data_IF_765842305101
#
_entry.id   IF_765842305101
#
_cell.length_a   1.000
_cell.length_b   1.000
_cell.length_c   1.000
_cell.angle_alpha   90.00
_cell.angle_beta   90.00
_cell.angle_gamma   90.00
#
_symmetry.space_group_name_H-M   'P 1'
#
loop_
_entity.id
_entity.type
_entity.pdbx_description
1 polymer ?
#
# COMPACT_ATOMS: atom_id res chain seq x y z
N UNK A 1 -54.67 0.75 35.95
CA UNK A 1 -54.96 2.29 35.52
C UNK A 1 -56.84 1.90 34.89
N UNK A 2 -57.45 2.73 34.11
CA UNK A 2 -58.34 2.27 33.47
C UNK A 2 -58.44 1.44 32.50
N UNK A 3 -59.38 0.69 32.15
CA UNK A 3 -58.97 -0.91 31.31
C UNK A 3 -57.87 -1.37 31.22
N UNK A 4 -56.78 -1.33 32.67
CA UNK A 4 -55.97 -2.09 32.71
C UNK A 4 -55.77 -3.85 33.02
N UNK A 5 -55.08 -4.54 32.83
CA UNK A 5 -55.29 -6.10 33.32
C UNK A 5 -53.98 -6.34 34.00
N UNK A 6 -54.59 -6.98 35.24
CA UNK A 6 -53.33 -8.00 35.65
C UNK A 6 -53.75 -9.04 35.81
N UNK A 7 -53.19 -10.33 35.14
CA UNK A 7 -53.40 -11.69 35.34
C UNK A 7 -53.39 -12.86 36.26
N UNK A 8 -52.19 -12.08 36.66
CA UNK A 8 -52.05 -13.07 38.22
C UNK A 8 -50.46 -12.46 38.91
N UNK A 9 -50.19 -13.43 39.66
CA UNK A 9 -48.57 -13.38 40.26
C UNK A 9 -48.75 -12.33 41.59
N UNK A 10 -47.55 -11.75 41.87
CA UNK A 10 -47.15 -10.99 43.15
C UNK A 10 -46.39 -9.93 43.14
N UNK A 11 -47.08 -8.80 43.54
CA UNK A 11 -46.24 -7.04 43.88
C UNK A 11 -46.91 -6.77 42.06
N UNK A 12 -47.11 -7.47 41.11
CA UNK A 12 -47.34 -6.43 40.14
C UNK A 12 -47.98 -5.02 39.88
N UNK A 13 -47.50 -3.99 39.39
CA UNK A 13 -48.09 -2.93 39.29
C UNK A 13 -48.90 -2.34 38.15
N UNK A 14 -49.79 -2.01 37.89
CA UNK A 14 -50.28 -1.87 36.68
C UNK A 14 -50.82 -0.03 36.73
N UNK A 15 -49.86 1.03 36.50
CA UNK A 15 -49.96 2.30 37.32
C UNK A 15 -50.87 3.18 35.68
N UNK A 16 -50.92 2.59 34.62
CA UNK A 16 -51.33 3.84 33.27
C UNK A 16 -52.45 2.78 33.19
N UNK A 17 -53.45 3.55 31.88
CA UNK A 17 -54.80 2.88 31.17
C UNK A 17 -54.18 1.98 30.49
N UNK A 18 -55.00 1.37 29.72
CA UNK A 18 -54.76 0.11 28.82
C UNK A 18 -53.75 -1.02 28.78
N UNK A 19 -53.53 -0.84 29.90
CA UNK A 19 -51.95 -1.63 29.97
C UNK A 19 -52.27 -2.89 30.57
N UNK A 20 -50.94 -4.11 30.15
CA UNK A 20 -51.57 -5.41 30.97
C UNK A 20 -50.36 -5.93 31.26
N UNK A 21 -50.11 -6.90 32.89
CA UNK A 21 -49.00 -7.84 32.86
C UNK A 21 -50.06 -8.81 33.04
N UNK A 22 -49.44 -9.69 32.13
CA UNK A 22 -50.03 -11.09 32.25
C UNK A 22 -49.73 -12.15 33.50
N UNK A 23 -48.97 -11.87 33.93
CA UNK A 23 -48.60 -12.66 35.03
C UNK A 23 -46.87 -11.97 35.99
N UNK A 24 -46.77 -13.41 36.61
CA UNK A 24 -45.20 -13.31 37.27
C UNK A 24 -44.73 -12.57 38.73
N UNK A 25 -43.41 -12.20 38.86
CA UNK A 25 -43.57 -11.64 40.42
C UNK A 25 -42.81 -10.05 39.87
N UNK A 26 -43.54 -8.87 40.78
CA UNK A 26 -42.46 -7.70 40.89
C UNK A 26 -42.60 -6.87 39.21
N UNK A 27 -43.83 -7.04 38.52
CA UNK A 27 -43.68 -6.70 37.23
C UNK A 27 -44.28 -5.04 37.28
N UNK A 28 -44.13 -3.83 37.05
CA UNK A 28 -44.96 -2.25 36.75
C UNK A 28 -44.46 -2.20 35.60
N UNK A 29 -45.93 -1.51 35.02
CA UNK A 29 -45.61 -0.46 34.10
C UNK A 29 -46.06 0.75 34.56
N UNK A 30 -44.78 2.20 34.16
CA UNK A 30 -45.00 3.16 34.73
C UNK A 30 -46.21 4.26 34.66
N UNK A 31 -46.70 4.99 35.57
CA UNK A 31 -47.88 6.07 34.94
C UNK A 31 -47.84 7.30 33.90
N UNK A 32 -48.57 7.36 33.11
CA UNK A 32 -48.98 7.90 31.92
C UNK A 32 -47.99 7.03 30.92
N UNK A 33 -48.79 5.97 30.93
CA UNK A 33 -47.60 4.68 29.57
C UNK A 33 -48.69 4.12 29.36
N UNK A 34 -49.67 4.97 28.72
CA UNK A 34 -50.80 3.96 28.25
C UNK A 34 -50.25 2.89 26.85
N UNK A 35 -51.22 1.66 27.32
CA UNK A 35 -51.25 0.69 26.24
C UNK A 35 -49.77 -0.31 26.33
N UNK A 36 -49.02 0.13 27.74
CA UNK A 36 -47.53 -0.75 27.70
C UNK A 36 -47.99 -2.41 27.87
N UNK A 37 -47.14 -3.28 27.84
CA UNK A 37 -47.33 -4.48 28.09
C UNK A 37 -46.87 -5.32 28.18
N UNK A 38 -46.73 -6.03 29.41
CA UNK A 38 -45.84 -7.01 30.56
C UNK A 38 -46.16 -8.69 30.11
N UNK A 39 -45.71 -9.29 29.23
CA UNK A 39 -46.12 -10.70 29.40
C UNK A 39 -45.86 -11.42 30.46
N UNK A 40 -45.17 -11.04 31.21
CA UNK A 40 -44.48 -12.44 32.84
C UNK A 40 -42.95 -11.92 33.08
N UNK A 41 -42.87 -13.18 34.22
CA UNK A 41 -41.06 -12.98 34.20
C UNK A 41 -41.12 -12.33 35.51
N UNK A 42 -40.09 -11.53 36.08
CA UNK A 42 -39.27 -10.73 37.06
C UNK A 42 -38.91 -9.34 37.29
N UNK A 43 -39.59 -8.55 37.88
CA UNK A 43 -38.79 -7.28 37.90
C UNK A 43 -38.25 -6.50 35.97
N UNK A 44 -39.74 -6.52 35.26
CA UNK A 44 -39.70 -6.15 34.27
C UNK A 44 -40.33 -4.68 34.44
N UNK A 45 -39.81 -3.89 33.48
CA UNK A 45 -40.37 -3.01 33.59
C UNK A 45 -41.01 -2.10 32.45
N UNK A 46 -42.45 -1.83 31.95
CA UNK A 46 -42.51 -0.99 30.45
C UNK A 46 -42.76 0.75 30.72
N UNK A 47 -42.35 1.28 30.62
CA UNK A 47 -42.15 2.71 31.11
C UNK A 47 -42.21 3.56 30.46
N UNK A 48 -42.89 3.48 29.30
CA UNK A 48 -43.50 4.42 28.09
C UNK A 48 -44.68 3.94 27.30
N UNK A 49 -45.14 4.69 26.55
CA UNK A 49 -46.76 4.84 25.63
C UNK A 49 -46.46 3.75 24.58
N UNK A 50 -47.46 2.61 24.64
CA UNK A 50 -47.24 1.29 23.94
C UNK A 50 -45.67 0.63 24.30
N UNK A 51 -45.16 0.71 25.30
CA UNK A 51 -43.43 -0.24 25.64
C UNK A 51 -44.05 -1.39 25.43
N UNK A 52 -43.22 -2.30 25.35
CA UNK A 52 -43.53 -3.70 25.66
C UNK A 52 -42.35 -4.40 25.99
N UNK A 53 -42.64 -5.36 26.74
CA UNK A 53 -41.58 -6.48 27.48
C UNK A 53 -42.32 -8.13 27.30
N UNK A 54 -42.18 -9.00 26.26
CA UNK A 54 -42.44 -10.18 26.17
C UNK A 54 -42.08 -11.34 27.66
N UNK A 55 -41.32 -10.87 28.32
CA UNK A 55 -41.08 -11.69 29.42
C UNK A 55 -39.49 -11.70 30.25
N UNK A 56 -38.31 -12.18 30.83
CA UNK A 56 -37.64 -12.32 30.94
C UNK A 56 -37.19 -11.70 33.33
N UNK A 57 -36.46 -11.38 32.87
CA UNK A 57 -35.63 -10.81 34.04
C UNK A 57 -35.26 -9.47 33.99
N UNK A 58 -36.00 -8.81 35.12
CA UNK A 58 -35.07 -7.15 35.13
C UNK A 58 -35.04 -6.42 33.67
N UNK A 59 -35.97 -6.27 32.70
CA UNK A 59 -36.01 -5.86 31.50
C UNK A 59 -36.53 -4.56 31.73
N UNK A 60 -35.75 -3.47 30.82
CA UNK A 60 -36.57 -1.68 30.89
C UNK A 60 -36.64 -1.47 29.33
N UNK A 61 -37.78 -1.26 29.55
CA UNK A 61 -38.69 -0.91 28.21
C UNK A 61 -38.41 0.92 28.50
N UNK A 62 -38.36 1.60 28.24
CA UNK A 62 -38.14 3.28 28.45
C UNK A 62 -38.72 4.28 27.84
N UNK A 63 -38.44 3.80 26.32
CA UNK A 63 -38.69 4.29 25.12
C UNK A 63 -40.36 4.08 25.34
N UNK A 64 -41.15 5.57 24.30
CA UNK A 64 -42.09 5.13 23.47
C UNK A 64 -42.37 3.85 22.18
N UNK A 65 -42.95 2.96 22.08
CA UNK A 65 -43.04 1.64 21.43
C UNK A 65 -41.69 1.14 21.20
N UNK A 66 -41.10 1.03 22.36
CA UNK A 66 -40.20 0.17 22.82
C UNK A 66 -40.72 -1.81 22.81
N UNK A 67 -39.41 -1.94 22.41
CA UNK A 67 -39.69 -3.72 22.37
C UNK A 67 -38.84 -4.47 22.82
N UNK A 68 -38.68 -5.49 23.74
CA UNK A 68 -38.14 -6.01 24.48
C UNK A 68 -39.02 -7.39 24.16
N UNK A 69 -38.04 -8.46 23.74
CA UNK A 69 -38.50 -9.79 23.77
C UNK A 69 -38.39 -10.26 24.54
N UNK A 70 -37.31 -10.34 25.59
CA UNK A 70 -37.22 -11.24 26.98
C UNK A 70 -35.94 -10.79 27.32
N UNK A 71 -35.03 -12.13 27.92
CA UNK A 71 -33.85 -12.14 28.68
C UNK A 71 -33.48 -11.66 29.59
N UNK A 72 -32.48 -11.00 29.91
CA UNK A 72 -32.11 -10.72 31.41
C UNK A 72 -31.40 -9.14 31.59
N UNK A 73 -32.26 -8.34 32.12
CA UNK A 73 -31.64 -6.55 32.23
C UNK A 73 -31.05 -6.20 30.95
N UNK A 74 -32.24 -6.38 30.08
CA UNK A 74 -32.31 -5.65 28.75
C UNK A 74 -32.65 -3.77 28.83
N UNK A 75 -32.16 -2.88 27.96
CA UNK A 75 -32.77 -1.51 28.05
C UNK A 75 -33.06 -1.22 26.85
N UNK A 76 -34.03 -0.34 26.25
CA UNK A 76 -34.85 -0.56 25.61
C UNK A 76 -35.34 0.95 25.70
N UNK A 77 -35.13 1.86 24.83
CA UNK A 77 -35.51 3.31 24.41
C UNK A 77 -36.40 4.10 23.23
N UNK A 78 -36.78 4.85 23.02
CA UNK A 78 -37.97 5.04 22.40
C UNK A 78 -37.50 4.35 20.52
N UNK A 79 -38.86 3.94 19.99
CA UNK A 79 -38.43 3.20 18.54
C UNK A 79 -37.34 2.20 18.76
N UNK A 80 -36.72 1.65 19.79
CA UNK A 80 -36.03 0.74 19.84
C UNK A 80 -36.37 -0.50 20.10
N UNK A 81 -35.93 -1.74 19.26
CA UNK A 81 -36.18 -3.35 19.47
C UNK A 81 -34.47 -3.71 20.52
N UNK A 82 -35.01 -4.45 21.30
CA UNK A 82 -34.04 -5.42 22.04
C UNK A 82 -34.92 -7.07 21.77
N UNK A 83 -34.23 -8.10 21.08
CA UNK A 83 -35.05 -9.14 20.69
C UNK A 83 -34.75 -10.27 22.05
N UNK A 84 -33.21 -9.95 22.78
CA UNK A 84 -33.48 -10.77 24.10
C UNK A 84 -32.20 -10.46 24.65
N UNK A 85 -31.40 -11.68 25.17
CA UNK A 85 -30.28 -11.98 25.41
C UNK A 85 -29.66 -11.11 26.92
N UNK A 86 -28.48 -11.03 27.32
CA UNK A 86 -28.28 -10.63 28.84
C UNK A 86 -28.03 -9.35 28.77
N UNK A 87 -27.88 -8.13 29.10
CA UNK A 87 -27.39 -6.98 29.77
C UNK A 87 -27.26 -6.01 28.38
N UNK A 88 -28.17 -6.05 27.31
CA UNK A 88 -28.09 -4.92 26.25
C UNK A 88 -28.76 -4.14 26.31
N UNK A 89 -28.64 -2.99 25.45
CA UNK A 89 -28.66 -1.87 25.10
C UNK A 89 -29.46 -0.92 24.09
N UNK A 90 -30.32 -0.61 23.70
CA UNK A 90 -30.80 0.27 22.13
C UNK A 90 -31.28 1.25 22.58
N UNK A 91 -30.66 2.25 22.36
CA UNK A 91 -31.00 3.65 22.56
C UNK A 91 -31.86 4.26 21.31
N UNK A 92 -32.43 5.51 20.89
CA UNK A 92 -33.19 5.96 20.20
C UNK A 92 -33.50 5.44 18.51
N UNK A 93 -34.68 4.44 18.12
CA UNK A 93 -34.64 3.77 17.02
C UNK A 93 -33.56 3.06 16.65
N UNK A 94 -33.01 2.32 17.41
CA UNK A 94 -32.01 1.27 17.18
C UNK A 94 -32.17 -0.03 17.50
N UNK A 95 -30.95 -1.15 17.07
CA UNK A 95 -32.09 -2.41 17.56
C UNK A 95 -30.98 -3.43 18.01
N UNK A 96 -30.91 -4.18 19.23
CA UNK A 96 -29.80 -4.89 19.07
C UNK A 96 -30.69 -6.56 19.30
N UNK A 97 -30.03 -6.95 17.90
CA UNK A 97 -30.39 -8.91 17.79
C UNK A 97 -30.70 -10.05 18.94
N UNK A 98 -30.05 -9.06 20.18
CA UNK A 98 -29.72 -10.53 21.15
C UNK A 98 -28.40 -10.44 21.35
N UNK A 99 -28.24 -10.77 22.48
CA UNK A 99 -26.39 -11.61 22.68
C UNK A 99 -25.81 -10.89 24.06
N UNK A 100 -24.98 -11.08 24.58
CA UNK A 100 -24.04 -10.56 25.67
C UNK A 100 -23.86 -9.03 26.02
N UNK A 101 -23.90 -8.42 26.84
CA UNK A 101 -23.40 -6.80 26.82
C UNK A 101 -23.58 -6.01 25.90
N UNK A 102 -24.10 -6.12 24.55
CA UNK A 102 -24.35 -5.49 23.08
C UNK A 102 -24.90 -3.96 23.64
N UNK A 103 -24.40 -2.66 23.33
CA UNK A 103 -24.75 -1.52 23.22
C UNK A 103 -24.91 -1.00 21.65
N UNK A 104 -26.59 -0.55 21.26
CA UNK A 104 -26.66 0.26 20.12
C UNK A 104 -27.12 1.63 20.82
N UNK A 105 -26.23 2.25 20.74
CA UNK A 105 -26.53 3.43 21.80
C UNK A 105 -26.66 4.75 20.61
N UNK A 106 -26.11 4.61 19.17
CA UNK A 106 -25.92 5.81 18.37
C UNK A 106 -27.52 5.51 17.32
N UNK A 107 -28.17 6.79 17.43
CA UNK A 107 -29.47 7.30 16.57
C UNK A 107 -29.28 6.23 15.38
N UNK A 108 -30.51 5.37 15.35
CA UNK A 108 -30.83 4.36 14.21
C UNK A 108 -29.65 3.46 14.22
N UNK A 109 -28.74 3.07 15.03
CA UNK A 109 -27.82 2.00 15.45
C UNK A 109 -28.17 0.52 15.33
N UNK A 110 -27.39 -0.25 14.82
CA UNK A 110 -27.93 -1.60 14.68
C UNK A 110 -26.19 -2.67 15.01
N UNK A 111 -26.84 -3.18 16.54
CA UNK A 111 -25.92 -4.71 16.30
C UNK A 111 -26.62 -5.72 16.82
N UNK A 112 -26.29 -6.84 15.61
CA UNK A 112 -27.28 -7.77 15.01
C UNK A 112 -27.04 -8.91 16.35
N UNK A 113 -26.22 -9.20 16.68
CA UNK A 113 -26.36 -9.80 18.06
C UNK A 113 -24.27 -9.73 18.64
N UNK A 114 -24.26 -11.03 19.38
CA UNK A 114 -22.40 -11.33 19.76
C UNK A 114 -22.19 -11.34 21.27
N UNK A 115 -21.17 -10.42 21.16
CA UNK A 115 -21.11 -10.49 22.89
C UNK A 115 -19.39 -9.18 22.90
N UNK A 116 -20.46 -8.07 24.13
CA UNK A 116 -19.71 -6.48 24.25
C UNK A 116 -18.86 -5.97 22.75
N UNK A 117 -20.40 -6.08 22.09
CA UNK A 117 -20.38 -5.01 20.72
C UNK A 117 -21.08 -3.74 20.93
N UNK A 118 -20.65 -3.15 20.17
CA UNK A 118 -20.99 -1.46 21.08
C UNK A 118 -20.90 -0.46 19.31
N UNK A 119 -22.17 0.08 19.10
CA UNK A 119 -22.51 0.49 17.60
C UNK A 119 -23.17 1.89 18.32
N UNK A 120 -22.13 3.07 18.43
CA UNK A 120 -22.10 4.25 19.19
C UNK A 120 -22.35 5.26 18.13
N UNK A 121 -22.06 5.30 16.81
CA UNK A 121 -22.32 6.58 16.28
C UNK A 121 -23.53 6.32 15.42
N UNK A 122 -23.91 7.44 15.14
CA UNK A 122 -25.71 7.48 14.13
C UNK A 122 -25.51 6.52 12.51
N UNK A 123 -26.29 5.82 12.86
CA UNK A 123 -26.83 5.12 11.64
C UNK A 123 -25.23 4.09 11.75
N UNK A 124 -24.47 4.08 12.96
CA UNK A 124 -23.61 2.66 12.83
C UNK A 124 -24.13 1.06 12.88
N UNK A 125 -22.96 0.28 12.26
CA UNK A 125 -23.86 -1.05 12.14
C UNK A 125 -22.64 -1.78 13.08
N UNK A 126 -22.62 -2.76 13.85
CA UNK A 126 -22.02 -3.64 13.90
C UNK A 126 -22.55 -5.45 13.63
N UNK A 127 -22.40 -6.04 12.97
CA UNK A 127 -22.90 -7.18 12.34
C UNK A 127 -22.79 -8.15 13.66
N UNK A 128 -21.91 -8.12 14.42
CA UNK A 128 -21.92 -9.44 15.54
C UNK A 128 -20.14 -9.60 15.64
N UNK A 129 -20.00 -10.96 16.29
CA UNK A 129 -18.84 -11.12 17.23
C UNK A 129 -18.36 -10.74 18.41
N UNK A 130 -16.92 -10.34 18.72
CA UNK A 130 -16.79 -9.97 20.55
C UNK A 130 -15.96 -8.77 20.23
N UNK A 131 -15.94 -7.78 21.14
CA UNK A 131 -15.71 -6.47 21.30
C UNK A 131 -15.46 -5.67 20.22
N UNK A 132 -16.91 -6.00 19.21
CA UNK A 132 -15.99 -5.06 18.27
C UNK A 132 -16.88 -3.20 18.69
N UNK A 133 -16.70 -2.36 17.75
CA UNK A 133 -16.97 -0.59 18.08
C UNK A 133 -16.83 -0.26 16.93
N UNK A 134 -18.29 0.07 16.49
CA UNK A 134 -18.64 1.15 15.56
C UNK A 134 -18.41 2.83 15.91
N UNK A 135 -17.80 3.28 16.25
CA UNK A 135 -17.96 4.55 16.67
C UNK A 135 -18.23 5.84 16.23
N UNK A 136 -17.77 5.68 14.41
CA UNK A 136 -18.10 6.76 13.85
C UNK A 136 -19.89 7.27 13.45
N UNK A 137 -19.55 8.04 13.00
CA UNK A 137 -21.67 7.95 12.54
C UNK A 137 -21.26 7.65 10.97
N UNK A 138 -22.48 6.52 10.56
CA UNK A 138 -22.05 6.03 9.45
C UNK A 138 -21.32 4.70 9.26
N UNK A 139 -20.82 4.51 10.63
CA UNK A 139 -19.44 3.66 10.22
C UNK A 139 -20.17 1.94 10.74
N UNK A 140 -19.05 1.21 10.16
CA UNK A 140 -19.58 -0.01 9.98
C UNK A 140 -18.49 -1.27 10.38
N UNK A 141 -18.82 -2.00 11.23
CA UNK A 141 -18.00 -2.82 11.71
C UNK A 141 -18.91 -4.63 11.12
N UNK A 142 -18.35 -5.31 10.20
CA UNK A 142 -19.49 -6.28 9.61
C UNK A 142 -19.19 -7.57 10.67
N UNK A 143 -17.93 -7.76 11.54
CA UNK A 143 -17.79 -8.39 12.78
C UNK A 143 -16.71 -8.73 13.54
N UNK A 144 -16.06 -9.97 13.70
CA UNK A 144 -15.01 -10.29 14.43
C UNK A 144 -14.72 -10.38 15.98
N UNK A 145 -13.57 -10.26 16.07
CA UNK A 145 -12.99 -9.61 17.20
C UNK A 145 -12.06 -8.90 17.34
N UNK A 146 -12.76 -7.54 18.47
CA UNK A 146 -12.01 -6.55 19.02
C UNK A 146 -11.96 -5.27 17.61
N UNK A 147 -12.70 -5.93 16.62
CA UNK A 147 -12.22 -4.67 15.46
C UNK A 147 -12.99 -2.72 15.82
N UNK A 148 -12.46 -1.86 15.51
CA UNK A 148 -12.86 -0.94 15.51
C UNK A 148 -12.79 0.04 14.08
N UNK A 149 -14.12 1.06 13.87
CA UNK A 149 -14.66 1.84 12.59
C UNK A 149 -14.74 2.94 13.96
N UNK A 150 -13.83 3.65 14.11
CA UNK A 150 -14.12 4.88 14.74
C UNK A 150 -14.59 6.31 14.70
N UNK A 151 -14.85 6.35 13.38
CA UNK A 151 -14.76 8.15 12.39
C UNK A 151 -15.73 8.25 11.32
N UNK A 152 -15.93 9.30 10.73
CA UNK A 152 -17.39 9.12 10.14
C UNK A 152 -17.09 8.05 8.63
N UNK A 153 -18.17 7.46 8.01
CA UNK A 153 -17.94 6.43 6.97
C UNK A 153 -16.63 5.38 6.62
N UNK A 154 -15.85 4.99 8.24
CA UNK A 154 -15.36 4.02 8.54
C UNK A 154 -15.89 2.62 8.43
N UNK A 155 -15.02 1.90 7.81
CA UNK A 155 -15.56 0.06 7.77
C UNK A 155 -14.41 -0.71 8.02
N UNK A 156 -14.96 -1.51 8.55
CA UNK A 156 -14.07 -2.88 8.89
C UNK A 156 -14.84 -4.00 8.20
N UNK A 157 -14.43 -4.87 8.06
CA UNK A 157 -14.91 -5.94 7.12
C UNK A 157 -14.68 -7.26 8.02
N UNK A 158 -13.73 -7.04 8.96
CA UNK A 158 -13.97 -8.54 10.05
C UNK A 158 -12.35 -8.34 10.43
N UNK A 159 -12.34 -9.45 10.99
CA UNK A 159 -11.14 -9.84 11.48
C UNK A 159 -10.97 -9.85 12.99
N UNK A 160 -9.37 -9.96 13.29
CA UNK A 160 -8.85 -9.21 14.79
C UNK A 160 -8.11 -8.20 14.83
N UNK A 161 -9.14 -7.53 15.83
CA UNK A 161 -7.92 -6.42 16.40
C UNK A 161 -7.22 -4.87 15.15
N UNK A 162 -8.16 -5.29 14.07
CA UNK A 162 -8.27 -4.42 12.68
C UNK A 162 -8.96 -2.45 13.45
N UNK A 163 -8.22 -1.83 12.93
CA UNK A 163 -9.02 -0.16 13.09
C UNK A 163 -8.68 0.21 12.19
N UNK A 164 -10.24 1.55 11.62
CA UNK A 164 -10.15 2.06 10.93
C UNK A 164 -10.76 3.95 11.51
N UNK A 165 -9.82 4.48 11.71
CA UNK A 165 -9.84 5.11 12.60
C UNK A 165 -9.94 6.70 12.01
N UNK A 166 -9.47 7.04 10.49
CA UNK A 166 -9.28 7.48 9.61
C UNK A 166 -10.81 8.33 9.01
N UNK A 167 -11.50 9.53 8.87
CA UNK A 167 -12.51 9.62 7.91
C UNK A 167 -12.64 9.45 6.86
N UNK A 168 -13.82 8.04 6.16
CA UNK A 168 -13.82 7.01 5.05
C UNK A 168 -12.27 6.32 5.02
N UNK A 169 -11.48 5.99 6.37
CA UNK A 169 -11.05 4.73 6.51
C UNK A 169 -11.58 3.04 5.86
N UNK A 170 -11.04 2.83 5.48
CA UNK A 170 -11.41 1.17 4.98
C UNK A 170 -10.13 0.15 5.60
N UNK A 171 -10.47 -0.71 6.14
CA UNK A 171 -9.91 -2.50 6.35
C UNK A 171 -10.84 -3.00 6.22
N UNK A 172 -10.50 -4.17 4.77
CA UNK A 172 -11.55 -5.32 4.46
C UNK A 172 -10.97 -6.10 5.68
N UNK A 173 -10.16 -6.72 6.03
CA UNK A 173 -9.95 -7.37 7.14
C UNK A 173 -8.81 -8.27 7.72
N UNK A 174 -8.42 -8.83 7.79
CA UNK A 174 -6.80 -9.47 8.53
C UNK A 174 -7.02 -9.27 10.14
N UNK A 175 -5.56 -9.64 10.17
CA UNK A 175 -5.34 -9.00 11.74
C UNK A 175 -4.71 -7.87 11.98
N UNK A 176 -4.70 -7.01 13.09
CA UNK A 176 -3.58 -6.00 13.30
C UNK A 176 -3.52 -4.95 12.54
N UNK A 177 -4.64 -4.79 11.48
CA UNK A 177 -4.33 -3.70 10.40
C UNK A 177 -4.92 -2.49 10.76
N UNK A 178 -4.52 -1.29 10.55
CA UNK A 178 -4.46 0.00 10.74
C UNK A 178 -4.36 0.66 9.94
N UNK A 179 -5.71 1.39 9.44
CA UNK A 179 -6.23 2.40 8.82
C UNK A 179 -6.49 4.01 9.32
N UNK A 180 -5.33 4.96 9.60
CA UNK A 180 -5.69 6.04 10.61
C UNK A 180 -5.39 7.27 9.63
N UNK A 181 -5.35 7.17 8.32
CA UNK A 181 -5.88 7.99 7.91
C UNK A 181 -6.91 8.92 6.79
N UNK A 182 -7.48 9.93 6.18
CA UNK A 182 -8.27 10.31 5.87
C UNK A 182 -8.20 9.54 4.19
N UNK A 183 -9.35 8.93 3.73
CA UNK A 183 -9.66 7.96 3.18
C UNK A 183 -8.42 7.19 2.70
N UNK A 184 -7.98 6.75 3.60
CA UNK A 184 -6.94 5.67 3.95
C UNK A 184 -7.38 4.00 3.34
N UNK A 185 -6.58 3.54 3.25
CA UNK A 185 -7.16 2.14 2.65
C UNK A 185 -6.14 0.44 3.16
N UNK A 186 -6.59 -0.14 3.99
CA UNK A 186 -5.99 -1.61 4.55
C UNK A 186 -7.14 -2.99 3.45
N UNK A 187 -6.53 -3.26 2.76
CA UNK A 187 -7.00 -4.37 1.82
C UNK A 187 -7.20 -5.72 3.07
N UNK A 188 -6.16 -5.71 3.81
CA UNK A 188 -6.27 -6.73 4.84
C UNK A 188 -4.31 -7.22 5.04
N UNK A 189 -4.49 -8.76 5.63
CA UNK A 189 -3.49 -9.20 6.06
C UNK A 189 -2.99 -8.92 7.25
N UNK A 190 -1.40 -9.11 8.00
CA UNK A 190 -1.52 -8.56 9.22
C UNK A 190 -0.45 -7.48 9.41
N UNK A 191 -0.74 -6.73 10.25
CA UNK A 191 0.14 -5.51 11.04
C UNK A 191 0.70 -5.12 9.92
N UNK A 192 -0.40 -4.11 9.12
CA UNK A 192 -0.29 -3.42 7.83
C UNK A 192 -1.04 -1.93 8.41
N UNK A 193 -0.28 -0.74 7.79
CA UNK A 193 -0.79 0.73 8.32
C UNK A 193 -0.65 1.57 7.21
N UNK A 194 -2.34 2.16 6.91
CA UNK A 194 -1.97 3.07 6.19
C UNK A 194 -2.41 4.56 6.93
N UNK A 195 -1.47 5.26 7.62
CA UNK A 195 -1.71 6.35 8.15
C UNK A 195 -1.65 7.95 7.84
N UNK A 196 -1.68 7.50 6.69
CA UNK A 196 -1.59 8.98 5.90
C UNK A 196 -2.92 9.60 4.67
N UNK A 197 -2.86 11.07 4.73
CA UNK A 197 -4.59 11.36 3.86
C UNK A 197 -4.26 10.07 2.26
N UNK A 198 -5.45 9.47 1.98
CA UNK A 198 -5.16 8.68 0.35
C UNK A 198 -3.82 7.47 0.71
N UNK A 199 -3.36 6.91 1.57
CA UNK A 199 -2.46 6.21 1.77
C UNK A 199 -2.90 4.74 2.00
N UNK A 200 -2.60 4.11 0.57
CA UNK A 200 -2.68 3.12 0.61
C UNK A 200 -2.63 1.51 1.20
N UNK A 201 -2.23 0.83 1.77
CA UNK A 201 -1.64 -0.95 1.51
C UNK A 201 -2.83 -2.32 0.85
N UNK A 202 -2.55 -2.62 -0.03
CA UNK A 202 -3.33 -3.71 -0.56
C UNK A 202 -3.51 -4.53 0.33
N UNK A 203 -2.36 -5.09 1.06
CA UNK A 203 -2.38 -6.08 1.96
C UNK A 203 -0.46 -6.41 2.21
N UNK A 204 -0.65 -7.40 2.81
CA UNK A 204 0.33 -8.21 3.47
C UNK A 204 0.53 -8.53 4.61
N UNK A 205 2.36 -7.98 5.04
CA UNK A 205 2.94 -8.18 6.29
C UNK A 205 3.67 -7.07 6.54
N UNK A 206 2.99 -6.44 7.80
CA UNK A 206 4.08 -5.38 8.19
C UNK A 206 4.55 -4.33 7.69
N UNK A 207 3.41 -3.73 6.73
CA UNK A 207 3.62 -2.95 5.23
C UNK A 207 3.21 -1.49 6.19
N UNK A 208 3.89 0.01 5.98
CA UNK A 208 3.38 0.52 6.09
C UNK A 208 3.53 1.60 5.07
N UNK A 209 1.93 2.55 5.15
CA UNK A 209 2.07 3.44 3.91
C UNK A 209 1.95 5.12 5.15
N UNK A 210 2.75 5.85 5.11
CA UNK A 210 2.83 6.85 6.03
C UNK A 210 3.01 8.51 5.61
N UNK A 211 3.39 8.46 3.84
CA UNK A 211 3.10 9.68 3.37
C UNK A 211 1.80 10.08 2.56
N UNK A 212 1.48 11.00 2.47
CA UNK A 212 0.05 11.33 1.59
C UNK A 212 0.23 10.90 0.36
N UNK A 213 -0.97 10.68 -0.08
CA UNK A 213 -0.73 9.59 -1.38
C UNK A 213 0.30 8.23 -1.55
N UNK A 214 0.74 8.11 -0.66
CA UNK A 214 1.81 6.72 -1.02
C UNK A 214 1.04 5.39 -0.59
N UNK A 215 2.14 4.39 -1.34
CA UNK A 215 1.01 3.03 -1.80
C UNK A 215 2.13 1.85 -1.74
N UNK A 216 1.59 0.99 -0.91
CA UNK A 216 2.10 -0.17 -1.06
C UNK A 216 1.34 -1.29 -1.46
N UNK A 217 1.42 -2.05 -2.68
CA UNK A 217 0.63 -3.05 -3.12
C UNK A 217 0.76 -4.38 -2.43
N UNK A 218 1.30 -4.59 -1.59
CA UNK A 218 1.57 -5.40 -0.86
C UNK A 218 3.25 -5.66 -0.81
N UNK A 219 3.54 -7.36 -0.55
CA UNK A 219 4.60 -7.92 0.48
C UNK A 219 5.08 -7.84 1.71
N UNK A 220 5.92 -7.63 2.25
CA UNK A 220 6.59 -7.41 3.46
C UNK A 220 7.64 -6.69 3.78
N UNK A 221 7.16 -5.69 4.99
CA UNK A 221 7.94 -4.94 6.01
C UNK A 221 8.33 -3.54 4.90
N UNK A 222 7.37 -2.95 4.40
CA UNK A 222 7.85 -2.35 3.17
C UNK A 222 7.65 -0.79 4.06
N UNK A 223 8.21 0.51 3.62
CA UNK A 223 7.52 1.86 4.28
C UNK A 223 7.62 2.55 2.66
N UNK A 224 6.24 2.90 3.07
CA UNK A 224 6.39 4.28 1.79
C UNK A 224 6.05 5.83 2.63
N UNK A 225 6.83 6.22 3.40
CA UNK A 225 7.14 7.46 3.99
C UNK A 225 7.29 9.07 3.36
N UNK A 226 7.49 8.69 1.97
CA UNK A 226 7.02 10.05 1.22
C UNK A 226 5.79 10.29 0.83
N UNK A 227 5.24 11.43 0.57
CA UNK A 227 4.46 11.97 -0.38
C UNK A 227 4.80 11.31 -1.46
N UNK A 228 2.99 11.24 -1.81
CA UNK A 228 3.56 10.16 -3.13
C UNK A 228 4.46 9.17 -3.61
N UNK A 229 4.87 8.49 -2.44
CA UNK A 229 5.91 7.42 -2.81
C UNK A 229 5.30 5.91 -2.62
N UNK A 230 6.08 5.27 -3.36
CA UNK A 230 5.20 3.55 -3.93
C UNK A 230 6.20 3.18 -3.27
N UNK A 231 6.37 1.69 -2.59
CA UNK A 231 7.10 0.87 -1.55
C UNK A 231 6.70 -0.78 -2.04
N UNK A 232 7.55 -1.45 -2.61
CA UNK A 232 7.16 -3.27 -3.03
C UNK A 232 7.97 -3.74 -3.07
N UNK A 233 7.46 -4.79 -2.68
CA UNK A 233 8.17 -6.32 -2.52
C UNK A 233 8.69 -6.94 -1.12
N UNK A 234 10.01 -6.89 -0.32
CA UNK A 234 10.42 -7.14 0.92
C UNK A 234 11.48 -6.10 1.17
N UNK A 235 11.58 -5.19 2.57
CA UNK A 235 11.79 -4.38 2.77
C UNK A 235 12.63 -3.08 2.09
N UNK A 236 11.52 -2.83 1.13
CA UNK A 236 11.66 -1.53 0.30
C UNK A 236 11.22 -0.29 0.88
N UNK A 237 12.06 0.38 1.36
CA UNK A 237 12.04 1.73 1.96
C UNK A 237 11.75 3.22 1.24
N UNK A 238 10.99 3.54 1.02
CA UNK A 238 10.48 4.85 -0.16
C UNK A 238 10.36 6.42 0.84
N UNK A 239 11.50 6.48 1.32
CA UNK A 239 11.98 7.65 1.86
C UNK A 239 11.19 9.11 1.24
N UNK A 240 11.95 9.01 0.38
CA UNK A 240 11.83 10.48 -1.10
C UNK A 240 10.57 10.97 -1.44
N UNK A 241 10.05 12.02 -1.22
CA UNK A 241 8.73 12.30 -1.84
C UNK A 241 8.88 11.98 -3.46
N UNK A 242 7.91 11.41 -3.99
CA UNK A 242 7.86 10.52 -5.09
C UNK A 242 8.60 9.70 -5.35
N UNK A 243 9.03 8.96 -4.28
CA UNK A 243 9.95 7.89 -5.05
C UNK A 243 9.34 6.45 -4.83
N UNK A 244 9.99 5.88 -5.96
CA UNK A 244 9.53 4.11 -6.37
C UNK A 244 10.44 3.77 -5.78
N UNK A 245 10.26 2.59 -4.59
CA UNK A 245 10.99 1.70 -4.26
C UNK A 245 11.15 0.30 -4.56
N UNK A 246 11.77 -0.97 -4.94
CA UNK A 246 11.31 -2.02 -5.09
C UNK A 246 12.46 -2.89 -4.38
N UNK A 247 12.11 -3.82 -3.51
CA UNK A 247 12.67 -4.97 -2.73
C UNK A 247 12.66 -6.19 -3.41
N UNK A 248 13.72 -6.62 -3.71
CA UNK A 248 13.65 -8.28 -3.75
C UNK A 248 13.73 -9.26 -2.05
N UNK A 249 13.38 -10.52 -2.10
CA UNK A 249 13.72 -11.44 -0.88
C UNK A 249 14.72 -10.95 -0.18
N UNK A 250 15.99 -10.60 -0.18
CA UNK A 250 17.07 -10.50 0.81
C UNK A 250 16.20 -9.35 1.85
N UNK A 251 16.60 -10.19 2.83
CA UNK A 251 16.30 -9.48 4.48
C UNK A 251 17.84 -8.78 4.87
N UNK A 252 17.45 -7.80 4.37
CA UNK A 252 18.35 -6.12 4.03
C UNK A 252 17.56 -5.29 3.66
N UNK A 253 17.23 -3.56 4.19
CA UNK A 253 16.59 -2.74 3.65
C UNK A 253 17.28 -2.17 2.09
N UNK A 254 16.22 -1.74 1.22
CA UNK A 254 16.87 -0.88 0.31
C UNK A 254 15.88 0.18 0.03
N UNK A 255 16.34 1.57 0.11
CA UNK A 255 16.34 2.75 0.80
C UNK A 255 16.16 4.00 -0.69
N UNK A 256 15.45 4.84 -0.72
CA UNK A 256 15.50 5.94 -1.03
C UNK A 256 15.83 7.40 -0.60
N UNK A 257 16.24 7.79 -1.23
CA UNK A 257 16.93 9.10 0.11
C UNK A 257 16.64 10.64 -0.23
N UNK A 258 16.45 10.72 -1.92
CA UNK A 258 16.11 11.45 -2.52
C UNK A 258 14.09 11.90 -2.95
N UNK A 259 13.76 13.04 -3.29
CA UNK A 259 12.84 13.34 -4.19
C UNK A 259 12.85 12.14 -5.63
N UNK A 260 12.07 11.78 -5.92
CA UNK A 260 11.94 11.48 -7.53
C UNK A 260 13.00 10.35 -7.71
N UNK A 261 13.54 9.65 -6.63
CA UNK A 261 14.37 8.69 -6.97
C UNK A 261 13.48 7.05 -7.48
N UNK A 262 14.07 6.31 -8.61
CA UNK A 262 13.93 4.81 -8.74
C UNK A 262 14.77 4.32 -8.05
N UNK A 263 14.27 3.46 -7.29
CA UNK A 263 15.64 2.46 -6.53
C UNK A 263 15.05 0.88 -6.46
N UNK A 264 15.78 0.31 -6.84
CA UNK A 264 15.72 -1.21 -7.25
C UNK A 264 16.75 -2.06 -6.95
N UNK A 265 16.14 -3.54 -5.97
CA UNK A 265 17.25 -4.24 -5.55
C UNK A 265 16.77 -5.62 -6.52
N UNK A 266 16.82 -5.99 -7.44
CA UNK A 266 16.71 -7.94 -8.12
C UNK A 266 18.21 -8.07 -7.76
N UNK A 267 18.22 -9.18 -6.62
CA UNK A 267 20.07 -9.52 -6.91
C UNK A 267 19.99 -10.68 -7.85
N UNK A 268 18.70 -11.40 -8.55
CA UNK A 268 18.67 -12.36 -9.57
C UNK A 268 18.89 -11.54 -10.71
N UNK A 269 18.98 -10.45 -11.21
CA UNK A 269 19.20 -9.39 -12.69
C UNK A 269 17.47 -8.85 -12.60
N UNK A 270 18.46 -7.79 -13.79
CA UNK A 270 16.39 -7.16 -14.31
C UNK A 270 16.72 -7.30 -15.72
N UNK A 271 15.63 -6.98 -15.96
CA UNK A 271 14.90 -7.43 -17.34
C UNK A 271 13.87 -6.35 -17.55
N UNK A 272 13.60 -6.08 -18.91
CA UNK A 272 12.74 -5.13 -19.53
C UNK A 272 12.95 -5.62 -21.24
N UNK A 273 11.77 -6.31 -21.31
CA UNK A 273 11.02 -6.47 -22.24
C UNK A 273 10.15 -5.79 -23.27
N UNK A 274 10.50 -6.17 -24.49
CA UNK A 274 9.95 -5.16 -25.57
C UNK A 274 8.85 -5.94 -26.85
N UNK A 275 9.44 -7.60 -26.63
CA UNK A 275 8.78 -8.66 -27.79
C UNK A 275 9.29 -9.23 -27.38
N UNK A 276 8.27 -10.51 -27.75
CA UNK A 276 8.12 -12.12 -27.30
C UNK A 276 7.98 -13.07 -28.52
N UNK A 277 8.34 -14.46 -28.39
CA UNK A 277 7.55 -15.17 -29.26
C UNK A 277 6.06 -15.04 -29.36
N UNK A 278 5.80 -16.44 -30.23
CA UNK A 278 4.39 -17.01 -30.30
C UNK A 278 3.99 -17.97 -28.97
N UNK A 279 5.34 -18.39 -28.33
CA UNK A 279 4.93 -19.08 -26.52
C UNK A 279 5.40 -18.15 -25.68
N UNK A 280 5.60 -17.16 -25.53
CA UNK A 280 6.02 -16.03 -24.88
C UNK A 280 7.40 -15.97 -24.16
N UNK A 281 7.69 -15.98 -25.15
CA UNK A 281 9.31 -16.32 -24.22
C UNK A 281 10.11 -14.48 -24.89
N UNK A 282 10.85 -14.48 -24.11
CA UNK A 282 11.29 -12.71 -24.24
C UNK A 282 11.95 -12.82 -25.99
N UNK A 283 12.47 -12.19 -26.49
CA UNK A 283 12.85 -12.39 -28.05
C UNK A 283 13.31 -11.18 -28.35
N UNK A 284 12.87 -9.35 -28.03
CA UNK A 284 13.99 -8.54 -27.54
C UNK A 284 13.69 -7.59 -26.40
N UNK A 285 14.54 -6.68 -25.88
CA UNK A 285 14.56 -5.62 -24.72
C UNK A 285 15.99 -5.72 -24.06
N UNK A 286 16.12 -5.23 -22.80
CA UNK A 286 17.74 -5.53 -22.67
C UNK A 286 17.09 -6.06 -20.99
N UNK A 287 18.37 -6.68 -20.48
CA UNK A 287 18.12 -7.51 -19.35
C UNK A 287 19.95 -6.70 -18.88
N UNK A 288 20.03 -6.62 -17.32
CA UNK A 288 20.94 -6.54 -16.78
C UNK A 288 21.30 -8.08 -15.63
N UNK A 289 22.24 -8.75 -16.29
CA UNK A 289 22.37 -10.31 -15.78
C UNK A 289 22.79 -10.03 -14.26
N UNK A 290 22.51 -10.63 -13.17
CA UNK A 290 22.75 -10.87 -11.64
C UNK A 290 24.34 -10.29 -11.65
N UNK A 291 24.72 -9.56 -10.65
CA UNK A 291 26.03 -9.43 -10.18
C UNK A 291 26.81 -8.73 -11.33
N UNK A 292 26.21 -7.70 -12.30
CA UNK A 292 26.92 -7.57 -13.19
C UNK A 292 26.32 -5.87 -13.65
N UNK A 293 27.18 -4.91 -14.00
CA UNK A 293 26.95 -3.67 -14.18
C UNK A 293 26.34 -3.17 -15.66
N UNK A 294 26.83 -4.08 -16.51
CA UNK A 294 26.16 -4.08 -18.01
C UNK A 294 24.60 -4.28 -18.13
N UNK A 295 23.86 -3.58 -19.23
CA UNK A 295 22.71 -4.14 -19.75
C UNK A 295 23.04 -4.83 -20.86
N UNK A 296 22.41 -5.98 -21.25
CA UNK A 296 22.91 -6.58 -22.54
C UNK A 296 21.41 -7.17 -23.29
N UNK A 297 21.22 -6.93 -24.68
CA UNK A 297 20.14 -6.75 -25.44
C UNK A 297 19.90 -8.39 -25.35
N UNK A 298 18.77 -8.19 -25.66
CA UNK A 298 17.49 -9.67 -25.14
C UNK A 298 17.30 -10.28 -26.91
N UNK A 299 18.04 -11.17 -27.08
CA UNK A 299 18.12 -11.36 -28.57
C UNK A 299 18.40 -10.78 -29.63
N UNK A 300 18.71 -11.41 -30.81
CA UNK A 300 19.82 -11.20 -31.89
C UNK A 300 21.65 -11.59 -31.73
N UNK A 301 22.00 -11.49 -33.13
CA UNK A 301 23.44 -11.88 -32.87
C UNK A 301 24.14 -10.65 -31.48
N UNK A 302 25.19 -11.27 -30.97
CA UNK A 302 25.53 -10.43 -29.94
C UNK A 302 26.69 -9.75 -30.17
N UNK A 303 26.47 -8.37 -29.93
CA UNK A 303 27.64 -7.66 -30.59
C UNK A 303 27.40 -6.20 -29.63
N UNK A 304 27.59 -6.87 -28.17
CA UNK A 304 28.25 -6.03 -27.05
C UNK A 304 29.62 -6.50 -26.80
N UNK A 305 30.42 -6.42 -27.94
CA UNK A 305 31.78 -6.77 -27.61
C UNK A 305 32.43 -5.19 -27.08
N UNK A 306 32.23 -4.57 -26.33
CA UNK A 306 33.21 -3.63 -25.23
C UNK A 306 34.14 -3.78 -24.88
N UNK A 307 35.26 -3.21 -25.03
CA UNK A 307 36.83 -3.36 -24.79
C UNK A 307 36.35 -3.17 -22.73
N UNK A 308 36.29 -4.38 -22.11
CA UNK A 308 36.34 -3.62 -20.62
C UNK A 308 37.55 -3.49 -20.33
N UNK A 309 38.22 -2.38 -19.85
CA UNK A 309 39.20 -1.42 -19.40
C UNK A 309 38.68 -1.19 -18.50
N UNK A 310 39.67 -0.96 -17.06
CA UNK A 310 39.71 -0.44 -15.80
C UNK A 310 39.40 1.21 -16.27
N UNK A 311 39.49 1.91 -16.94
CA UNK A 311 39.38 3.58 -17.45
C UNK A 311 37.82 3.22 -18.62
N UNK A 312 37.70 4.16 -18.35
CA UNK A 312 36.56 4.46 -19.63
C UNK A 312 37.11 5.09 -20.84
N UNK A 313 36.96 4.52 -21.84
CA UNK A 313 37.75 4.51 -23.04
C UNK A 313 36.77 4.70 -24.11
N UNK A 314 36.80 5.90 -25.28
CA UNK A 314 35.82 5.19 -26.42
C UNK A 314 36.39 5.09 -27.61
N UNK A 315 36.20 4.52 -28.15
CA UNK A 315 37.03 4.56 -29.80
C UNK A 315 36.31 4.57 -30.92
N UNK A 316 36.86 5.48 -31.42
CA UNK A 316 36.64 5.48 -33.16
C UNK A 316 37.64 5.00 -34.30
N UNK A 317 36.88 4.62 -35.70
CA UNK A 317 37.15 4.03 -36.54
C UNK A 317 37.29 4.75 -37.69
N UNK A 318 38.23 4.46 -38.66
CA UNK A 318 38.14 5.27 -40.13
C UNK A 318 39.34 4.60 -41.04
N UNK A 319 39.43 5.61 -41.97
CA UNK A 319 40.27 4.97 -43.51
C UNK A 319 41.03 6.39 -43.52
N UNK A 320 42.16 6.09 -44.46
CA UNK A 320 42.85 7.45 -44.83
C UNK A 320 43.82 6.82 -46.22
N UNK A 321 44.49 7.85 -46.76
CA UNK A 321 45.41 7.51 -47.66
C UNK A 321 46.59 8.48 -47.69
N UNK A 322 47.28 8.13 -47.59
CA UNK A 322 48.63 9.31 -47.90
C UNK A 322 48.61 9.77 -49.29
N UNK A 323 49.01 11.23 -48.94
CA UNK A 323 49.55 12.17 -49.95
C UNK A 323 50.68 12.24 -49.98
N UNK A 324 51.32 12.07 -51.23
CA UNK A 324 52.61 12.05 -50.98
C UNK A 324 53.62 11.73 -49.97
N UNK A 325 53.47 10.94 -49.20
CA UNK A 325 53.53 10.27 -47.77
C UNK A 325 52.98 11.08 -46.91
N UNK A 326 52.09 11.74 -46.84
CA UNK A 326 51.56 12.12 -45.25
C UNK A 326 49.95 12.99 -45.84
N UNK A 327 49.28 12.83 -44.41
CA UNK A 327 47.88 13.16 -44.49
C UNK A 327 47.58 13.27 -43.00
N UNK A 328 46.50 14.56 -43.06
CA UNK A 328 46.32 15.25 -41.95
C UNK A 328 44.25 14.44 -41.85
N UNK A 329 44.37 13.81 -40.91
CA UNK A 329 42.91 12.72 -40.73
C UNK A 329 41.99 13.92 -39.66
N UNK A 330 41.26 14.56 -39.88
CA UNK A 330 39.86 15.15 -39.22
C UNK A 330 39.36 14.31 -37.89
N UNK A 331 39.30 14.75 -37.10
CA UNK A 331 38.61 14.20 -35.80
C UNK A 331 37.12 14.44 -36.17
N UNK A 332 36.30 13.17 -36.04
CA UNK A 332 34.82 13.46 -36.11
C UNK A 332 34.32 14.85 -34.98
N UNK A 333 33.87 15.40 -35.41
CA UNK A 333 33.19 15.87 -34.52
C UNK A 333 32.17 15.70 -33.23
N UNK A 334 31.58 14.62 -33.76
CA UNK A 334 30.45 13.54 -32.70
C UNK A 334 31.33 12.68 -31.75
N UNK A 335 32.39 12.60 -32.19
CA UNK A 335 33.30 12.00 -31.69
C UNK A 335 34.12 12.76 -30.16
N UNK A 336 34.44 13.95 -31.01
CA UNK A 336 35.33 14.64 -30.12
C UNK A 336 34.70 15.04 -29.30
N UNK A 337 32.91 15.64 -29.26
CA UNK A 337 31.93 15.81 -28.35
C UNK A 337 31.94 15.03 -27.04
N UNK A 338 32.36 13.84 -27.39
CA UNK A 338 32.10 12.86 -26.24
C UNK A 338 33.27 12.09 -24.91
N UNK A 339 34.37 12.69 -26.12
CA UNK A 339 35.76 12.48 -25.44
C UNK A 339 36.67 13.93 -24.99
N UNK A 340 37.59 13.78 -24.35
CA UNK A 340 38.85 14.71 -23.84
C UNK A 340 39.83 14.95 -24.65
N UNK A 341 40.23 15.15 -25.84
CA UNK A 341 41.29 15.02 -26.82
C UNK A 341 42.19 16.34 -26.14
N UNK A 342 41.91 16.94 -25.34
CA UNK A 342 43.28 17.50 -24.34
C UNK A 342 44.51 16.65 -23.51
N UNK A 343 43.05 15.68 -22.91
CA UNK A 343 44.44 14.82 -22.63
C UNK A 343 45.26 13.44 -23.27
N UNK A 344 46.08 12.81 -23.23
CA UNK A 344 47.07 11.58 -24.30
C UNK A 344 45.50 10.91 -24.78
N UNK A 345 45.86 10.63 -25.67
CA UNK A 345 45.30 9.58 -26.48
C UNK A 345 46.00 9.30 -27.78
N UNK A 346 45.45 8.19 -27.71
CA UNK A 346 45.88 6.92 -28.64
C UNK A 346 45.43 6.82 -30.30
N UNK A 347 46.23 6.69 -31.05
CA UNK A 347 45.93 6.09 -32.91
C UNK A 347 46.73 5.25 -32.88
N UNK A 348 46.22 4.02 -33.37
CA UNK A 348 47.00 3.05 -33.81
C UNK A 348 46.48 2.90 -35.32
N UNK A 349 47.11 2.65 -36.32
CA UNK A 349 47.32 2.95 -37.38
C UNK A 349 47.68 1.58 -38.12
N UNK A 350 46.98 0.69 -38.92
CA UNK A 350 47.32 -0.63 -39.69
C UNK A 350 47.62 -0.30 -41.07
N UNK A 351 48.28 0.07 -41.77
CA UNK A 351 48.47 -0.25 -43.24
C UNK A 351 48.06 -1.21 -44.21
N UNK A 352 47.20 -1.00 -45.66
CA UNK A 352 46.82 -1.80 -45.78
C UNK A 352 47.40 -1.86 -47.13
N UNK A 353 48.33 -1.11 -47.72
CA UNK A 353 49.76 -1.32 -48.62
C UNK A 353 50.89 -1.49 -48.23
N UNK A 354 51.09 -2.85 -49.03
CA UNK A 354 52.69 -3.48 -48.67
C UNK A 354 54.16 -2.49 -49.66
N UNK A 355 53.83 -1.57 -49.83
CA UNK A 355 54.67 -0.46 -50.59
C UNK A 355 55.02 0.85 -49.52
N UNK A 356 54.30 1.07 -48.27
CA UNK A 356 54.69 1.58 -47.56
C UNK A 356 55.48 0.90 -46.11
N UNK A 357 56.58 1.38 -45.76
CA UNK A 357 57.67 0.44 -44.87
C UNK A 357 57.56 1.51 -43.31
N UNK A 358 56.33 1.75 -43.69
CA UNK A 358 55.66 2.13 -42.03
C UNK A 358 55.02 3.66 -41.69
N UNK A 359 54.22 4.13 -40.77
CA UNK A 359 54.14 5.35 -40.91
C UNK A 359 54.11 5.58 -39.37
N UNK A 360 53.77 6.89 -38.65
CA UNK A 360 53.96 7.42 -37.77
C UNK A 360 52.71 8.27 -37.38
N UNK A 361 52.13 8.52 -36.38
CA UNK A 361 51.16 9.41 -36.55
C UNK A 361 51.61 11.04 -35.58
N UNK A 362 51.77 12.26 -35.58
CA UNK A 362 52.11 12.83 -35.89
C UNK A 362 50.91 14.07 -34.99
N UNK A 363 51.87 15.17 -34.61
CA UNK A 363 50.94 16.43 -34.67
C UNK A 363 49.21 16.20 -34.12
N UNK A 364 49.09 15.52 -33.30
CA UNK A 364 47.92 14.95 -31.98
C UNK A 364 46.96 16.94 -31.53
N UNK A 365 45.97 16.89 -32.25
CA UNK A 365 45.44 18.08 -31.71
C UNK A 365 44.03 17.55 -31.56
N UNK A 366 42.85 18.31 -30.89
CA UNK A 366 42.17 18.55 -30.11
C UNK A 366 40.71 18.20 -31.62
N UNK A 367 41.61 18.54 -32.63
CA UNK A 367 40.25 18.08 -33.89
C UNK A 367 41.24 17.15 -35.43
N UNK A 368 42.34 16.89 -34.84
CA UNK A 368 43.03 16.48 -35.86
C UNK A 368 43.97 15.59 -35.43
N UNK A 369 44.80 14.73 -36.71
CA UNK A 369 45.52 13.87 -36.40
C UNK A 369 46.91 14.10 -37.64
N UNK A 370 47.97 13.89 -38.23
CA UNK A 370 48.62 13.73 -39.07
C UNK A 370 49.16 12.22 -39.08
N UNK A 371 49.13 11.51 -39.97
CA UNK A 371 49.70 10.37 -40.23
C UNK A 371 51.19 10.65 -40.99
N UNK A 372 52.23 10.19 -41.01
CA UNK A 372 53.28 10.59 -41.43
C UNK A 372 54.32 9.53 -42.14
N UNK A 373 54.74 9.12 -43.43
CA UNK A 373 55.29 7.66 -44.00
C UNK A 373 56.97 8.12 -43.13
N UNK A 374 57.23 6.93 -42.71
CA UNK A 374 58.68 6.82 -42.04
C UNK A 374 59.71 7.26 -43.28
N UNK A 375 61.03 7.17 -43.17
CA UNK A 375 61.94 7.43 -43.63
C UNK A 375 62.04 8.63 -45.04
N UNK A 376 61.29 9.27 -45.06
CA UNK A 376 60.51 10.61 -45.80
C UNK A 376 60.28 9.83 -47.15
N UNK A 377 59.00 8.63 -47.19
CA UNK A 377 58.69 7.80 -47.96
C UNK A 377 57.28 9.08 -48.57
N UNK A 378 57.28 9.08 -49.98
CA UNK A 378 56.52 9.93 -50.52
C UNK A 378 54.92 8.58 -51.41
N UNK A 379 54.80 7.66 -50.61
CA UNK A 379 53.65 6.65 -50.98
C UNK A 379 52.13 7.14 -51.04
N UNK A 380 51.60 6.63 -51.43
CA UNK A 380 49.75 7.00 -51.65
C UNK A 380 49.07 5.54 -50.61
N UNK A 381 49.93 5.06 -49.75
CA UNK A 381 49.57 4.35 -48.94
C UNK A 381 48.10 4.18 -48.63
N UNK A 382 47.07 3.45 -48.97
CA UNK A 382 45.98 3.27 -48.04
C UNK A 382 46.34 2.56 -46.73
N UNK A 383 45.55 2.95 -45.67
CA UNK A 383 45.13 2.44 -44.08
C UNK A 383 43.85 2.55 -43.32
N UNK A 384 43.84 1.88 -42.81
CA UNK A 384 42.83 1.93 -41.49
C UNK A 384 43.34 2.49 -39.83
N UNK A 385 42.62 3.09 -39.34
CA UNK A 385 42.96 3.64 -37.85
C UNK A 385 41.96 3.66 -36.85
N UNK A 386 42.06 3.30 -35.81
CA UNK A 386 41.20 3.18 -34.50
C UNK A 386 42.19 4.51 -33.85
N UNK A 387 41.13 5.55 -33.01
CA UNK A 387 41.56 6.62 -32.22
C UNK A 387 41.04 5.47 -30.56
N UNK A 388 41.79 6.24 -29.88
CA UNK A 388 40.79 5.54 -28.90
C UNK A 388 41.10 6.89 -27.72
N UNK A 389 40.42 7.52 -27.07
CA UNK A 389 40.32 8.57 -25.98
C UNK A 389 39.87 8.44 -24.66
N UNK A 390 39.74 9.43 -23.84
CA UNK A 390 39.14 9.04 -22.34
C UNK A 390 37.53 9.88 -22.16
N UNK A 391 37.00 9.26 -21.79
CA UNK A 391 35.50 9.81 -22.13
C UNK A 391 35.35 11.19 -21.05
N UNK A 392 35.19 12.20 -21.43
CA UNK A 392 34.91 13.93 -21.30
C UNK A 392 34.04 13.53 -19.80
N UNK A 393 34.47 14.24 -18.51
CA UNK A 393 34.40 14.43 -17.33
C UNK A 393 34.76 13.45 -16.40
N UNK A 394 35.51 11.93 -17.10
CA UNK A 394 35.53 11.10 -16.48
C UNK A 394 36.95 10.47 -16.36
N UNK A 395 37.76 10.93 -16.86
CA UNK A 395 39.28 10.94 -17.18
C UNK A 395 39.90 10.34 -15.91
N UNK A 396 39.65 10.42 -15.08
CA UNK A 396 40.09 9.98 -13.55
C UNK A 396 39.20 8.57 -12.98
N UNK A 397 38.10 8.63 -13.72
CA UNK A 397 37.60 7.48 -12.83
C UNK A 397 37.82 5.65 -13.51
N UNK A 398 38.26 5.08 -12.24
CA UNK A 398 38.76 3.72 -12.21
C UNK A 398 37.82 2.68 -11.77
N UNK A 399 37.27 1.43 -12.57
CA UNK A 399 36.96 0.39 -11.63
C UNK A 399 37.57 0.18 -10.03
N UNK A 400 36.83 0.24 -9.33
CA UNK A 400 37.14 0.00 -7.97
C UNK A 400 37.74 -1.49 -7.63
N UNK A 401 38.92 -1.72 -7.00
CA UNK A 401 38.71 -3.26 -6.69
C UNK A 401 37.73 -3.47 -5.74
N UNK A 402 37.29 -4.78 -6.27
CA UNK A 402 36.75 -5.59 -5.14
C UNK A 402 37.09 -5.42 -3.99
N UNK A 403 36.19 -5.19 -2.76
CA UNK A 403 36.67 -5.27 -1.45
C UNK A 403 36.59 -6.95 -1.28
N UNK A 404 37.59 -7.77 -1.23
CA UNK A 404 37.84 -9.24 -0.58
C UNK A 404 36.93 -9.96 0.82
#
# INVERSE_FOLDING_TARGET
>A
GDYSTVGGGYINQVRSAHSTIAGGYDNTTIANSPGSFIGGGRGNTAGADYATVAGGNQNEAYGVYSSIGGGNDNKGHAFSTVAGGYHNDASFSSCVGGGDTNAATGTWATVAGGDHNNAWGKQSFVGGGVGNRASGDWAVVAGGHENAASNFYSFVGGGIDNRADGEHADVVGGNMNNASGSHSFVGGGYGNEANASFAVVAGGYENKARGDNSSVPGGSVNDALGVNSFAAGHRAKAFGNGSFVWGDKREADINSWLPNEFVARATGGFWLITAIDGSGAPTQGMMLPAGTSAWVPIGGPKSAASEETVEVWFTDYGFGQLENGRVIIAIDPLFAETVNLEEPYHVFVQLNDNRCEGVAVKEKTVSSFAVVELRNGSSNAEFSYRIAAKRRGFEKYRMKERPN
#
